data_IF_610583875903
#
_entry.id   IF_610583875903
#
_cell.length_a   1.000
_cell.length_b   1.000
_cell.length_c   1.000
_cell.angle_alpha   90.00
_cell.angle_beta   90.00
_cell.angle_gamma   90.00
#
_symmetry.space_group_name_H-M   'P 1'
#
loop_
_entity.id
_entity.type
_entity.pdbx_description
1 polymer ?
2 non-polymer ?
3 non-polymer ?
4 non-polymer ?
5 water ?
#
# COMPACT_ATOMS: atom_id res chain seq x y z
N UNK A 1 -1.65 -12.14 -13.92
CA UNK A 1 -1.02 -12.54 -12.60
C UNK A 1 -2.03 -12.99 -11.55
N UNK A 2 -1.65 -12.98 -10.27
CA UNK A 2 -2.74 -13.36 -9.35
C UNK A 2 -3.70 -12.21 -8.99
N UNK A 3 -5.02 -12.49 -8.95
CA UNK A 3 -6.01 -11.61 -8.33
C UNK A 3 -6.47 -12.25 -7.04
N UNK A 4 -7.23 -11.53 -6.20
CA UNK A 4 -7.95 -12.20 -5.10
C UNK A 4 -9.24 -12.76 -5.63
N UNK A 5 -9.64 -13.94 -5.19
CA UNK A 5 -10.86 -14.54 -5.76
C UNK A 5 -12.07 -14.48 -4.82
N UNK A 6 -12.29 -13.32 -4.21
CA UNK A 6 -13.28 -13.17 -3.15
C UNK A 6 -13.43 -11.67 -2.85
N UNK A 7 -14.62 -11.28 -2.42
CA UNK A 7 -14.96 -9.87 -2.26
C UNK A 7 -14.62 -9.22 -0.93
N UNK A 8 -14.79 -9.97 0.15
CA UNK A 8 -14.44 -9.49 1.48
C UNK A 8 -12.98 -9.78 1.75
N UNK A 9 -12.19 -8.72 1.85
CA UNK A 9 -10.74 -8.82 2.06
C UNK A 9 -10.37 -8.19 3.42
N UNK A 10 -9.47 -8.84 4.18
CA UNK A 10 -8.97 -8.25 5.40
C UNK A 10 -7.54 -7.71 5.36
N UNK A 11 -7.31 -6.71 6.20
CA UNK A 11 -5.99 -6.28 6.47
C UNK A 11 -5.82 -6.11 7.97
N UNK A 12 -4.57 -6.03 8.35
CA UNK A 12 -4.16 -5.91 9.72
C UNK A 12 -2.84 -5.11 9.75
N UNK A 13 -2.81 -3.99 10.48
CA UNK A 13 -1.53 -3.31 10.75
C UNK A 13 -0.76 -4.05 11.85
N UNK A 14 0.43 -4.51 11.51
CA UNK A 14 1.19 -5.45 12.36
C UNK A 14 1.90 -4.71 13.46
N UNK A 15 2.48 -3.56 13.10
CA UNK A 15 3.17 -2.71 14.04
C UNK A 15 3.19 -1.28 13.53
N UNK A 16 3.34 -0.34 14.43
CA UNK A 16 3.19 1.06 14.06
C UNK A 16 4.54 1.76 14.01
N UNK A 17 4.74 2.57 12.97
CA UNK A 17 5.95 3.39 12.88
C UNK A 17 5.99 4.40 14.03
N UNK A 18 7.18 4.62 14.61
CA UNK A 18 7.35 5.63 15.67
C UNK A 18 7.16 7.06 15.17
N UNK A 19 7.30 7.25 13.86
CA UNK A 19 7.31 8.55 13.17
C UNK A 19 5.96 9.27 13.21
N UNK A 20 4.87 8.54 13.46
CA UNK A 20 3.54 9.16 13.33
C UNK A 20 2.75 8.86 14.56
N UNK A 21 1.68 9.63 14.78
CA UNK A 21 0.64 9.29 15.77
C UNK A 21 -0.07 8.03 15.32
N UNK A 22 -0.43 7.17 16.28
CA UNK A 22 -1.24 5.99 15.95
C UNK A 22 -2.46 6.23 15.07
N UNK A 23 -3.34 7.15 15.48
CA UNK A 23 -4.59 7.36 14.78
C UNK A 23 -4.30 7.80 13.34
N UNK A 24 -3.17 8.49 13.15
CA UNK A 24 -2.70 8.94 11.83
C UNK A 24 -2.23 7.83 10.85
N UNK A 25 -1.57 6.81 11.39
CA UNK A 25 -1.26 5.60 10.64
C UNK A 25 -2.58 4.86 10.35
N UNK A 26 -3.41 4.63 11.36
CA UNK A 26 -4.72 4.03 11.05
C UNK A 26 -5.44 4.71 9.89
N UNK A 27 -5.41 6.04 9.87
CA UNK A 27 -6.22 6.81 8.96
C UNK A 27 -5.65 6.81 7.54
N UNK A 28 -4.33 6.98 7.41
CA UNK A 28 -3.60 6.84 6.15
C UNK A 28 -3.85 5.50 5.48
N UNK A 29 -3.85 4.42 6.26
CA UNK A 29 -3.97 3.08 5.69
C UNK A 29 -5.44 2.84 5.31
N UNK A 30 -6.33 3.40 6.10
CA UNK A 30 -7.74 3.19 5.84
C UNK A 30 -8.12 3.98 4.60
N UNK A 31 -7.65 5.22 4.54
CA UNK A 31 -7.90 6.04 3.37
C UNK A 31 -7.30 5.43 2.09
N UNK A 32 -6.16 4.73 2.20
CA UNK A 32 -5.48 4.17 1.03
C UNK A 32 -6.27 3.04 0.45
N UNK A 33 -6.83 2.23 1.34
CA UNK A 33 -7.68 1.15 0.95
C UNK A 33 -8.93 1.63 0.24
N UNK A 34 -9.55 2.68 0.79
CA UNK A 34 -10.81 3.23 0.24
C UNK A 34 -10.63 3.65 -1.23
N UNK A 35 -9.41 4.07 -1.59
CA UNK A 35 -9.08 4.50 -2.93
C UNK A 35 -9.27 3.36 -3.93
N UNK A 36 -8.88 2.15 -3.53
CA UNK A 36 -9.16 0.97 -4.32
C UNK A 36 -10.55 0.43 -4.19
N UNK A 37 -11.18 0.48 -3.02
CA UNK A 37 -12.56 -0.02 -2.98
C UNK A 37 -13.53 0.85 -3.78
N UNK A 38 -13.14 2.11 -4.05
CA UNK A 38 -14.02 3.11 -4.71
C UNK A 38 -14.20 2.80 -6.16
N UNK A 39 -13.27 1.99 -6.69
CA UNK A 39 -13.29 1.67 -8.10
C UNK A 39 -13.38 0.15 -8.31
N UNK A 40 -13.66 -0.65 -7.27
CA UNK A 40 -13.72 -2.12 -7.46
C UNK A 40 -14.92 -2.68 -6.71
N UNK A 41 -15.24 -3.98 -6.91
CA UNK A 41 -16.28 -4.58 -6.08
C UNK A 41 -15.85 -4.93 -4.65
N UNK A 42 -14.56 -4.81 -4.32
CA UNK A 42 -14.01 -5.36 -3.08
C UNK A 42 -14.37 -4.51 -1.85
N UNK A 43 -14.36 -5.15 -0.68
CA UNK A 43 -14.70 -4.53 0.58
C UNK A 43 -13.56 -4.88 1.50
N UNK A 44 -12.98 -3.87 2.16
CA UNK A 44 -11.86 -4.08 3.09
C UNK A 44 -12.21 -3.88 4.56
N UNK A 45 -11.60 -4.67 5.45
CA UNK A 45 -11.87 -4.65 6.90
C UNK A 45 -10.55 -4.73 7.63
N UNK A 46 -10.44 -3.94 8.70
CA UNK A 46 -9.30 -4.00 9.57
C UNK A 46 -9.60 -4.96 10.71
N UNK A 47 -8.76 -5.97 10.88
CA UNK A 47 -8.97 -6.96 11.96
C UNK A 47 -7.75 -6.76 12.82
N UNK A 48 -7.87 -7.02 14.11
CA UNK A 48 -6.81 -6.60 15.06
C UNK A 48 -6.14 -7.80 15.62
N UNK A 49 -6.61 -8.95 15.16
CA UNK A 49 -6.28 -10.21 15.73
C UNK A 49 -6.29 -11.26 14.66
N UNK A 50 -5.22 -12.04 14.64
CA UNK A 50 -5.18 -13.24 13.84
C UNK A 50 -4.82 -12.96 12.40
N UNK A 51 -5.07 -13.95 11.56
CA UNK A 51 -4.65 -13.87 10.19
C UNK A 51 -5.52 -12.94 9.35
N UNK A 52 -4.83 -12.04 8.65
CA UNK A 52 -5.41 -11.11 7.70
C UNK A 52 -4.88 -11.43 6.32
N UNK A 53 -5.65 -11.12 5.30
CA UNK A 53 -5.16 -11.26 3.94
C UNK A 53 -3.91 -10.40 3.77
N UNK A 54 -4.05 -9.10 3.95
CA UNK A 54 -2.97 -8.13 3.78
C UNK A 54 -2.38 -7.62 5.12
N UNK A 55 -1.23 -8.16 5.50
CA UNK A 55 -0.51 -7.69 6.68
C UNK A 55 0.33 -6.44 6.32
N UNK A 56 0.09 -5.35 7.05
CA UNK A 56 0.79 -4.08 6.81
C UNK A 56 1.90 -4.08 7.81
N UNK A 57 3.15 -3.97 7.35
CA UNK A 57 4.33 -4.16 8.27
C UNK A 57 5.30 -2.98 8.15
N UNK A 58 5.70 -2.35 9.25
CA UNK A 58 6.85 -1.43 9.21
C UNK A 58 8.15 -2.19 9.57
N UNK A 59 9.10 -2.25 8.64
CA UNK A 59 10.41 -2.90 8.91
C UNK A 59 11.64 -2.18 8.34
N UNK A 60 12.82 -2.56 8.80
CA UNK A 60 14.08 -2.02 8.28
C UNK A 60 15.06 -3.17 7.96
N UNK A 61 16.08 -2.84 7.16
CA UNK A 61 17.08 -3.76 6.63
C UNK A 61 16.50 -5.04 6.13
N UNK A 62 17.12 -6.12 6.58
CA UNK A 62 16.71 -7.47 6.29
C UNK A 62 15.61 -7.82 7.25
N UNK A 63 14.44 -8.14 6.71
CA UNK A 63 13.30 -8.34 7.56
C UNK A 63 12.51 -9.54 7.16
N UNK A 64 13.18 -10.58 6.67
CA UNK A 64 12.54 -11.90 6.54
C UNK A 64 12.03 -12.32 5.17
N UNK A 65 12.23 -11.51 4.16
CA UNK A 65 11.88 -11.98 2.85
C UNK A 65 13.13 -11.93 2.00
N UNK A 66 13.04 -11.39 0.81
CA UNK A 66 14.22 -11.33 -0.03
C UNK A 66 14.20 -9.93 -0.68
N UNK A 67 13.46 -9.03 -0.04
CA UNK A 67 13.40 -7.66 -0.52
C UNK A 67 13.89 -6.73 0.57
N UNK A 68 15.12 -7.03 1.01
CA UNK A 68 15.78 -6.26 2.05
C UNK A 68 15.69 -4.75 1.77
N UNK A 69 15.50 -3.99 2.83
CA UNK A 69 15.44 -2.54 2.72
C UNK A 69 16.86 -1.92 2.77
N UNK A 70 16.99 -0.67 2.33
CA UNK A 70 18.29 -0.08 1.96
C UNK A 70 18.62 1.25 2.67
N UNK A 71 18.30 1.35 3.96
CA UNK A 71 18.45 2.61 4.68
C UNK A 71 17.48 3.68 4.24
N UNK A 72 17.82 4.95 4.44
CA UNK A 72 16.88 6.01 4.14
C UNK A 72 17.03 6.40 2.65
N UNK A 73 15.93 6.80 2.02
CA UNK A 73 15.91 6.99 0.57
C UNK A 73 15.79 5.64 -0.12
N UNK A 74 15.97 5.61 -1.44
CA UNK A 74 15.87 4.36 -2.24
C UNK A 74 14.50 3.65 -2.23
N UNK A 75 14.50 2.38 -1.84
CA UNK A 75 13.25 1.62 -1.61
C UNK A 75 12.44 2.18 -0.43
N UNK A 76 11.36 2.92 -0.75
CA UNK A 76 10.37 3.37 0.23
C UNK A 76 9.53 2.23 0.81
N UNK A 77 8.97 1.38 -0.05
CA UNK A 77 8.19 0.23 0.45
C UNK A 77 8.13 -0.85 -0.59
N UNK A 78 7.73 -2.06 -0.19
CA UNK A 78 7.33 -3.02 -1.22
C UNK A 78 6.14 -3.87 -0.83
N UNK A 79 5.55 -4.53 -1.82
CA UNK A 79 4.46 -5.44 -1.53
C UNK A 79 4.43 -6.63 -2.48
N UNK A 80 3.81 -7.71 -2.01
CA UNK A 80 3.62 -8.94 -2.73
C UNK A 80 2.21 -9.01 -3.33
N UNK A 81 2.06 -9.65 -4.49
CA UNK A 81 0.73 -9.88 -5.12
C UNK A 81 -0.17 -10.87 -4.38
N UNK A 82 -1.47 -10.93 -4.76
CA UNK A 82 -2.43 -11.80 -4.09
C UNK A 82 -1.92 -13.24 -4.00
N UNK A 83 -2.25 -13.88 -2.88
CA UNK A 83 -1.90 -15.29 -2.64
C UNK A 83 -1.86 -15.43 -1.13
N UNK A 84 -1.70 -16.65 -0.64
CA UNK A 84 -1.79 -16.86 0.82
C UNK A 84 -0.44 -16.63 1.49
N UNK A 85 -0.42 -16.70 2.83
CA UNK A 85 0.79 -16.37 3.58
C UNK A 85 1.21 -14.94 3.31
N UNK A 86 2.51 -14.74 3.01
CA UNK A 86 3.04 -13.41 2.61
C UNK A 86 2.35 -12.77 1.39
N UNK A 87 1.65 -13.56 0.57
CA UNK A 87 0.87 -12.99 -0.54
C UNK A 87 0.04 -11.79 -0.02
N UNK A 88 0.00 -10.73 -0.81
CA UNK A 88 -0.69 -9.50 -0.42
C UNK A 88 -0.03 -8.61 0.63
N UNK A 89 1.07 -9.03 1.24
CA UNK A 89 1.58 -8.30 2.38
C UNK A 89 2.35 -7.06 1.94
N UNK A 90 2.23 -5.97 2.69
CA UNK A 90 2.88 -4.72 2.29
C UNK A 90 3.75 -4.30 3.43
N UNK A 91 5.00 -4.01 3.09
CA UNK A 91 6.08 -3.69 4.02
C UNK A 91 6.61 -2.31 3.74
N UNK A 92 6.77 -1.54 4.81
CA UNK A 92 7.12 -0.12 4.72
C UNK A 92 8.46 0.09 5.44
N UNK A 93 9.40 0.70 4.75
CA UNK A 93 10.77 0.88 5.23
C UNK A 93 10.80 1.92 6.37
N UNK A 94 11.04 1.43 7.58
CA UNK A 94 11.07 2.23 8.78
C UNK A 94 12.26 3.20 8.84
N UNK A 95 13.24 2.95 7.97
CA UNK A 95 14.33 3.88 7.78
C UNK A 95 13.88 5.13 7.04
N UNK A 96 12.65 5.14 6.52
CA UNK A 96 12.08 6.38 6.00
C UNK A 96 11.41 7.17 7.12
N UNK A 97 11.07 8.43 6.87
CA UNK A 97 10.32 9.18 7.86
C UNK A 97 8.90 9.40 7.38
N UNK A 98 7.98 8.67 8.02
CA UNK A 98 6.57 8.66 7.61
C UNK A 98 5.85 9.86 8.12
N UNK A 99 5.04 10.47 7.25
CA UNK A 99 4.32 11.69 7.61
C UNK A 99 2.88 11.71 7.07
N UNK A 100 2.08 12.63 7.59
CA UNK A 100 0.75 12.90 7.04
C UNK A 100 0.82 13.88 5.89
N UNK A 101 1.89 14.66 5.86
CA UNK A 101 2.04 15.76 4.89
C UNK A 101 3.23 15.47 3.97
N UNK A 102 4.08 16.48 3.74
CA UNK A 102 5.11 16.43 2.69
C UNK A 102 6.54 16.37 3.18
N UNK A 103 6.80 16.89 4.39
CA UNK A 103 8.08 16.59 5.07
C UNK A 103 8.19 15.07 5.13
N UNK A 104 9.36 14.51 4.84
CA UNK A 104 9.55 13.05 4.82
C UNK A 104 8.75 12.35 3.74
N UNK A 105 8.34 11.10 3.99
CA UNK A 105 7.61 10.29 3.01
C UNK A 105 6.15 10.13 3.42
N UNK A 106 5.25 10.64 2.59
CA UNK A 106 3.81 10.56 2.87
C UNK A 106 3.34 9.09 2.89
N UNK A 107 2.87 8.63 4.06
CA UNK A 107 2.40 7.25 4.21
C UNK A 107 1.22 6.92 3.31
N UNK A 108 0.23 7.82 3.28
CA UNK A 108 -1.00 7.67 2.48
C UNK A 108 -0.70 7.33 1.00
N UNK A 109 0.15 8.14 0.34
CA UNK A 109 0.44 7.96 -1.13
C UNK A 109 1.27 6.70 -1.34
N UNK A 110 2.25 6.46 -0.46
CA UNK A 110 2.94 5.18 -0.51
C UNK A 110 1.97 3.98 -0.30
N UNK A 111 1.12 3.99 0.71
CA UNK A 111 0.22 2.86 0.90
C UNK A 111 -0.74 2.64 -0.29
N UNK A 112 -1.12 3.71 -0.99
CA UNK A 112 -2.02 3.56 -2.17
C UNK A 112 -1.26 2.76 -3.25
N UNK A 113 -0.01 3.15 -3.46
CA UNK A 113 0.86 2.46 -4.38
C UNK A 113 1.03 1.01 -4.04
N UNK A 114 1.37 0.71 -2.78
CA UNK A 114 1.63 -0.63 -2.30
C UNK A 114 0.39 -1.51 -2.34
N UNK A 115 -0.76 -0.93 -1.98
CA UNK A 115 -1.99 -1.72 -2.07
C UNK A 115 -2.26 -2.03 -3.52
N UNK A 116 -1.93 -1.13 -4.42
CA UNK A 116 -2.02 -1.45 -5.84
C UNK A 116 -1.31 -2.77 -6.10
N UNK A 117 -0.06 -2.90 -5.63
CA UNK A 117 0.66 -4.15 -5.78
C UNK A 117 -0.07 -5.26 -5.06
N UNK A 118 -0.47 -5.05 -3.78
CA UNK A 118 -1.17 -6.07 -2.97
C UNK A 118 -2.38 -6.71 -3.63
N UNK A 119 -2.92 -6.00 -4.58
CA UNK A 119 -4.12 -6.39 -5.25
C UNK A 119 -3.84 -6.96 -6.63
N UNK A 120 -2.59 -6.88 -7.12
CA UNK A 120 -2.22 -7.53 -8.39
C UNK A 120 -1.75 -6.63 -9.54
N UNK A 121 -1.66 -5.32 -9.34
CA UNK A 121 -1.12 -4.37 -10.32
C UNK A 121 0.40 -4.33 -10.31
N UNK A 122 1.00 -4.40 -11.50
CA UNK A 122 2.41 -4.07 -11.67
C UNK A 122 2.51 -2.57 -11.86
N UNK A 123 3.67 -2.08 -12.32
CA UNK A 123 3.90 -0.66 -12.49
C UNK A 123 3.36 -0.19 -13.81
N UNK A 124 3.08 1.12 -13.87
CA UNK A 124 2.71 1.82 -15.13
C UNK A 124 3.88 2.74 -15.53
N UNK A 125 4.00 3.05 -16.82
CA UNK A 125 5.03 4.00 -17.28
C UNK A 125 4.50 5.42 -17.32
N UNK A 126 3.17 5.53 -17.25
CA UNK A 126 2.46 6.81 -17.19
C UNK A 126 2.87 7.55 -15.90
N UNK A 127 3.63 8.69 -16.03
CA UNK A 127 3.96 9.52 -14.84
C UNK A 127 2.74 9.97 -14.04
N UNK A 128 1.57 9.97 -14.67
CA UNK A 128 0.42 10.54 -13.97
C UNK A 128 -0.15 9.55 -12.95
N UNK A 129 0.21 8.27 -13.12
CA UNK A 129 -0.41 7.13 -12.43
C UNK A 129 0.14 6.92 -11.03
N UNK A 130 -0.69 6.46 -10.09
CA UNK A 130 -0.15 6.13 -8.76
C UNK A 130 0.81 4.93 -8.85
N UNK A 131 0.65 4.10 -9.89
CA UNK A 131 1.50 2.90 -10.05
C UNK A 131 2.81 3.17 -10.84
N UNK A 132 2.98 4.39 -11.33
CA UNK A 132 4.30 4.86 -11.77
C UNK A 132 5.28 4.58 -10.65
N UNK A 133 6.54 4.14 -10.93
CA UNK A 133 7.42 3.65 -9.86
C UNK A 133 8.17 4.66 -8.98
N UNK A 134 8.06 5.94 -9.31
CA UNK A 134 8.75 7.00 -8.56
C UNK A 134 7.80 7.75 -7.60
N UNK A 135 8.22 7.96 -6.36
CA UNK A 135 7.39 8.71 -5.42
C UNK A 135 7.42 10.23 -5.70
N UNK A 136 6.26 10.86 -5.79
CA UNK A 136 6.19 12.32 -5.81
C UNK A 136 5.00 12.76 -4.98
N UNK A 137 5.22 13.74 -4.10
CA UNK A 137 4.20 14.18 -3.14
C UNK A 137 3.23 15.14 -3.81
N UNK A 138 1.95 14.90 -3.59
CA UNK A 138 0.87 15.81 -3.96
C UNK A 138 -0.04 15.91 -2.74
N UNK A 139 -0.61 17.10 -2.51
CA UNK A 139 -1.61 17.27 -1.47
C UNK A 139 -2.62 16.14 -1.59
N UNK A 140 -2.76 15.37 -0.52
CA UNK A 140 -3.59 14.16 -0.55
C UNK A 140 -5.09 14.45 -0.65
N UNK A 141 -5.45 15.72 -0.46
CA UNK A 141 -6.78 16.20 -0.79
C UNK A 141 -6.98 16.30 -2.31
N UNK A 142 -5.89 16.38 -3.06
CA UNK A 142 -6.03 16.50 -4.50
C UNK A 142 -5.66 15.22 -5.22
N UNK A 143 -5.25 14.20 -4.47
CA UNK A 143 -4.90 12.94 -5.13
C UNK A 143 -6.12 12.32 -5.79
N UNK A 144 -5.92 11.86 -7.02
CA UNK A 144 -6.89 11.09 -7.80
C UNK A 144 -6.11 10.04 -8.57
N UNK A 145 -6.70 8.86 -8.78
CA UNK A 145 -6.07 7.84 -9.63
C UNK A 145 -6.12 8.25 -11.08
N UNK A 146 -5.05 8.02 -11.81
CA UNK A 146 -5.08 8.29 -13.24
C UNK A 146 -6.03 7.29 -13.90
N UNK A 147 -6.45 7.61 -15.12
CA UNK A 147 -7.32 6.75 -15.91
C UNK A 147 -6.61 5.42 -16.12
N UNK A 148 -5.28 5.48 -16.22
CA UNK A 148 -4.44 4.27 -16.33
C UNK A 148 -4.66 3.33 -15.17
N UNK A 149 -4.62 3.88 -13.95
CA UNK A 149 -4.78 3.10 -12.71
C UNK A 149 -6.12 2.40 -12.72
N UNK A 150 -7.16 3.18 -13.02
CA UNK A 150 -8.55 2.70 -13.06
C UNK A 150 -8.75 1.55 -14.07
N UNK A 151 -8.21 1.76 -15.28
CA UNK A 151 -8.15 0.77 -16.39
C UNK A 151 -7.42 -0.53 -16.00
N UNK A 152 -6.28 -0.43 -15.31
CA UNK A 152 -5.63 -1.62 -14.70
C UNK A 152 -6.40 -2.42 -13.65
N UNK A 153 -6.89 -1.77 -12.59
CA UNK A 153 -7.62 -2.49 -11.50
C UNK A 153 -8.97 -3.04 -11.96
N UNK A 154 -9.61 -2.35 -12.90
CA UNK A 154 -10.88 -2.86 -13.44
C UNK A 154 -10.63 -3.94 -14.48
N UNK A 155 -9.43 -4.00 -15.06
CA UNK A 155 -9.02 -5.21 -15.79
C UNK A 155 -8.94 -6.41 -14.86
N UNK A 156 -8.53 -6.18 -13.61
CA UNK A 156 -8.37 -7.28 -12.64
C UNK A 156 -9.64 -7.70 -11.90
N UNK A 157 -10.47 -6.72 -11.55
CA UNK A 157 -11.63 -6.93 -10.68
C UNK A 157 -12.84 -6.27 -11.32
N UNK A 158 -14.02 -6.75 -10.98
CA UNK A 158 -15.23 -6.09 -11.47
C UNK A 158 -15.20 -5.64 -12.92
X LIG B 1 5.95 -0.31 -6.59
X LIG C 1 9.59 -7.03 2.91
X LIG D 1 -0.97 -12.23 3.32
X LIG E 1 10.91 6.02 10.44
X LIG F 1 14.87 3.12 1.90
X LIG G 1 7.42 3.59 -4.19
X LIG G 1 10.10 1.59 -5.34
X LIG G 1 3.30 7.23 -5.66
X LIG G 1 9.87 2.84 -4.36
X LIG G 1 6.36 4.55 -4.62
X LIG G 1 7.79 -0.88 -4.28
X LIG G 1 8.06 -0.04 -6.37
X LIG G 1 5.63 5.19 -3.63
X LIG G 1 9.63 2.21 -3.09
X LIG G 1 4.62 6.10 -3.99
X LIG G 1 6.39 -0.88 -4.33
X LIG G 1 4.32 6.33 -5.35
X LIG G 1 11.05 3.66 -4.27
X LIG G 1 6.07 4.76 -5.98
X LIG G 1 5.05 5.66 -6.36
X LIG G 1 8.70 3.84 -4.95
X LIG G 1 3.05 7.68 -6.99
X LIG G 1 8.50 -0.26 -5.23
X LIG G 1 9.90 0.23 -4.87
#
# INVERSE_FOLDING_TARGET
GPVWRKHYITYRINNYTPDMNREDVDYAIRKAFQVWSNVTPLKFSKINTGMADILVVFARGAHGDDHAFDGKGGILAHAFGPGSGIGGDAHFDEDEFWTTHSGGTNLFLTAVHEIGHSLGLGHSSDPKAVMFPTYKYVDINTFRLSADDIRGIQSLYG
ZN ZN
ZN ZN
CA CA
CA CA
CA CA
KLJ C1 N1 O1 S1 C2 N2 O2 C3 O3 C4 O4 C5 O5 C6 C7 C8 C9 C10 C11
#
